data_IF_415300915475
#
_entry.id   IF_415300915475
#
_cell.length_a   1.000
_cell.length_b   1.000
_cell.length_c   1.000
_cell.angle_alpha   90.00
_cell.angle_beta   90.00
_cell.angle_gamma   90.00
#
_symmetry.space_group_name_H-M   'P 1'
#
loop_
_entity.id
_entity.type
_entity.pdbx_description
1 polymer ?
#
# COMPACT_ATOMS: atom_id res chain seq x y z
N UNK A 1 6.72 48.33 22.23
CA UNK A 1 4.97 48.86 21.18
C UNK A 1 4.33 48.18 19.83
N UNK A 2 5.27 47.40 19.51
CA UNK A 2 4.93 47.11 18.44
C UNK A 2 4.86 45.12 18.43
N UNK A 3 4.69 44.66 18.98
CA UNK A 3 4.48 42.78 19.36
C UNK A 3 3.11 42.96 19.23
N UNK A 4 2.50 43.41 19.78
CA UNK A 4 0.99 43.27 20.31
C UNK A 4 -0.03 43.49 18.71
N UNK A 5 0.43 43.54 17.44
CA UNK A 5 -0.67 44.02 16.78
C UNK A 5 -0.90 42.57 15.67
N UNK A 6 -0.05 41.79 16.38
CA UNK A 6 0.27 40.63 14.78
C UNK A 6 -0.68 39.60 15.34
N UNK A 7 -1.09 39.59 16.97
CA UNK A 7 -1.92 38.24 17.28
C UNK A 7 -3.42 38.73 16.80
N UNK A 8 -4.11 39.71 16.15
CA UNK A 8 -5.27 40.20 16.26
C UNK A 8 -5.37 39.95 14.27
N UNK A 9 -4.36 39.72 13.65
CA UNK A 9 -4.60 39.65 12.44
C UNK A 9 -4.87 37.37 11.90
N UNK A 10 -4.57 36.57 12.96
CA UNK A 10 -4.55 35.52 12.78
C UNK A 10 -6.01 34.70 12.81
N UNK A 11 -6.43 35.97 14.02
CA UNK A 11 -7.86 35.20 14.34
C UNK A 11 -8.96 35.86 13.46
N UNK A 12 -8.95 36.80 12.45
CA UNK A 12 -9.92 37.45 11.71
C UNK A 12 -10.10 36.36 10.26
N UNK A 13 -9.09 35.45 9.89
CA UNK A 13 -8.73 34.71 9.22
C UNK A 13 -9.26 33.27 8.90
N UNK A 14 -9.56 32.62 10.29
CA UNK A 14 -10.12 31.48 10.84
C UNK A 14 -11.50 31.40 10.84
N UNK A 15 -12.13 32.41 9.72
CA UNK A 15 -13.65 32.99 9.91
C UNK A 15 -14.21 32.69 8.70
N UNK A 16 -13.68 32.57 8.02
CA UNK A 16 -14.45 32.20 6.25
C UNK A 16 -14.19 30.76 6.10
N UNK A 17 -15.51 29.76 6.05
CA UNK A 17 -16.14 29.63 5.67
C UNK A 17 -17.14 28.79 6.78
N UNK A 18 -18.23 29.23 7.11
CA UNK A 18 -19.42 28.12 7.76
C UNK A 18 -20.09 27.79 6.33
N UNK A 19 -19.50 26.91 5.75
CA UNK A 19 -20.73 26.30 4.75
C UNK A 19 -21.79 25.79 6.07
N UNK A 20 -22.65 25.62 5.99
CA UNK A 20 -23.74 25.53 6.75
C UNK A 20 -23.42 23.54 6.75
N UNK A 21 -23.22 22.75 7.65
CA UNK A 21 -23.46 21.39 6.76
C UNK A 21 -24.31 21.16 5.72
N UNK A 22 -24.20 20.57 5.07
CA UNK A 22 -25.48 19.88 3.93
C UNK A 22 -26.73 19.63 4.47
N UNK A 23 -27.72 20.18 4.33
CA UNK A 23 -28.65 19.82 5.20
C UNK A 23 -29.28 18.70 4.84
N UNK A 24 -28.95 17.90 4.15
CA UNK A 24 -29.67 16.39 3.46
C UNK A 24 -29.43 15.69 4.44
N UNK A 25 -30.15 14.01 4.25
CA UNK A 25 -29.98 13.13 5.31
C UNK A 25 -28.33 12.62 4.99
N UNK A 26 -27.33 12.39 6.22
CA UNK A 26 -26.43 12.21 5.96
C UNK A 26 -26.12 10.80 5.68
N UNK A 27 -24.94 10.54 5.36
CA UNK A 27 -25.17 8.64 5.00
C UNK A 27 -24.34 7.63 6.45
N UNK A 28 -24.58 6.65 6.46
CA UNK A 28 -23.86 5.77 7.73
C UNK A 28 -23.06 4.78 7.00
N UNK A 29 -21.84 4.57 7.11
CA UNK A 29 -21.40 3.67 6.26
C UNK A 29 -20.79 2.76 7.64
N UNK A 30 -21.23 1.38 7.86
CA UNK A 30 -20.59 0.93 8.81
C UNK A 30 -19.93 -0.78 8.27
N UNK A 31 -19.40 -1.10 9.36
CA UNK A 31 -18.95 -2.84 8.87
C UNK A 31 -19.59 -3.51 10.05
N UNK A 32 -20.58 -4.39 9.27
CA UNK A 32 -21.34 -5.07 10.19
C UNK A 32 -20.88 -6.63 10.97
N UNK A 33 -19.77 -7.02 9.68
CA UNK A 33 -19.25 -8.18 10.36
C UNK A 33 -18.14 -8.20 9.27
N UNK A 34 -17.20 -9.34 10.06
CA UNK A 34 -16.10 -9.83 9.69
C UNK A 34 -15.52 -11.37 9.95
N UNK A 35 -15.69 -11.82 8.81
CA UNK A 35 -15.50 -13.26 8.81
C UNK A 35 -14.19 -13.56 8.57
N UNK A 36 -13.37 -14.84 9.12
CA UNK A 36 -11.84 -15.20 8.58
C UNK A 36 -11.91 -16.67 8.78
N UNK A 37 -11.76 -17.43 7.43
CA UNK A 37 -12.15 -18.79 7.12
C UNK A 37 -10.63 -19.13 6.44
N UNK A 38 -10.12 -20.52 7.26
CA UNK A 38 -8.55 -20.70 6.64
C UNK A 38 -9.14 -21.42 5.41
N UNK A 39 -7.88 -21.54 4.80
CA UNK A 39 -7.96 -21.77 3.12
C UNK A 39 -7.59 -23.20 3.36
N UNK A 40 -8.53 -24.56 2.89
CA UNK A 40 -8.00 -25.44 2.82
C UNK A 40 -6.86 -25.94 2.22
N UNK A 41 -6.77 -25.30 0.99
CA UNK A 41 -5.46 -25.19 -0.06
C UNK A 41 -4.40 -24.31 0.28
N UNK A 42 -4.24 -23.70 0.93
CA UNK A 42 -3.25 -22.99 1.09
C UNK A 42 -2.61 -22.84 2.78
N UNK A 43 -1.97 -23.28 3.54
CA UNK A 43 -1.80 -23.48 4.63
C UNK A 43 -1.52 -22.30 5.52
N UNK A 44 -1.02 -21.28 4.75
CA UNK A 44 -0.60 -19.66 5.92
C UNK A 44 -1.75 -18.65 5.14
N UNK A 45 -2.67 -19.15 4.54
CA UNK A 45 -3.77 -18.39 3.99
C UNK A 45 -5.19 -18.47 5.02
N UNK A 46 -5.60 -17.10 4.97
CA UNK A 46 -6.83 -16.41 5.92
C UNK A 46 -7.48 -16.34 4.24
N UNK A 47 -8.99 -16.51 4.48
CA UNK A 47 -10.29 -16.11 3.68
C UNK A 47 -10.42 -15.03 4.71
N UNK A 48 -10.36 -13.62 4.11
CA UNK A 48 -10.90 -12.44 5.56
C UNK A 48 -12.40 -11.90 3.95
N UNK A 49 -13.36 -12.12 5.16
CA UNK A 49 -14.85 -11.69 4.02
C UNK A 49 -15.16 -10.51 5.64
N UNK A 50 -15.72 -9.01 4.75
CA UNK A 50 -16.48 -7.80 5.64
C UNK A 50 -17.12 -7.93 4.69
N UNK A 51 -18.25 -7.54 6.21
CA UNK A 51 -19.61 -6.88 4.63
C UNK A 51 -20.03 -5.44 5.47
N UNK A 52 -19.75 -4.60 4.55
CA UNK A 52 -20.09 -3.16 4.07
C UNK A 52 -21.20 -2.51 4.14
N UNK A 53 -22.06 -1.69 4.78
CA UNK A 53 -23.45 -1.64 4.80
C UNK A 53 -23.02 -0.05 4.98
N UNK A 54 -24.16 0.58 4.01
CA UNK A 54 -24.83 2.21 4.52
C UNK A 54 -26.27 2.04 4.75
N UNK A 55 -26.56 2.40 5.84
CA UNK A 55 -27.73 2.46 6.58
C UNK A 55 -28.30 4.25 6.46
N UNK A 56 -27.14 5.04 6.15
CA UNK A 56 -27.77 6.07 5.89
C UNK A 56 -28.52 6.33 4.46
N UNK A 57 -28.88 7.61 4.27
CA UNK A 57 -29.93 7.79 3.01
C UNK A 57 -29.07 8.50 1.96
N UNK A 58 -27.93 8.61 1.31
CA UNK A 58 -27.34 8.77 0.68
C UNK A 58 -25.86 8.20 0.16
N UNK A 59 -26.14 7.76 -0.87
CA UNK A 59 -25.05 6.63 -1.38
C UNK A 59 -23.96 7.51 -1.25
N UNK A 60 -22.65 6.39 -1.38
CA UNK A 60 -21.29 6.84 -1.31
C UNK A 60 -20.64 6.25 -2.39
N UNK A 61 -19.46 6.45 -2.72
CA UNK A 61 -18.63 6.63 -3.88
C UNK A 61 -17.11 6.18 -3.21
N UNK A 62 -15.99 5.29 -3.68
CA UNK A 62 -14.69 5.64 -3.68
C UNK A 62 -14.45 6.07 -2.10
N UNK A 63 -14.74 4.92 -1.37
CA UNK A 63 -14.69 4.84 0.26
C UNK A 63 -13.11 3.63 0.89
N UNK A 64 -12.78 4.11 1.15
CA UNK A 64 -11.24 3.65 1.71
C UNK A 64 -11.70 2.72 2.79
N UNK A 65 -11.87 1.32 2.63
CA UNK A 65 -11.45 0.26 3.59
C UNK A 65 -10.14 -0.24 4.19
N UNK A 66 -10.06 -0.26 4.70
CA UNK A 66 -8.84 -1.28 5.44
C UNK A 66 -8.73 -2.23 6.20
N UNK A 67 -7.50 -3.23 6.25
CA UNK A 67 -7.69 -4.26 6.82
C UNK A 67 -6.34 -4.74 7.93
N UNK A 68 -6.35 -4.37 8.86
CA UNK A 68 -5.13 -4.62 9.55
C UNK A 68 -5.35 -6.08 10.53
N UNK A 69 -4.16 -6.14 10.84
CA UNK A 69 -3.57 -7.61 11.62
C UNK A 69 -2.96 -6.58 12.88
N UNK A 70 -3.29 -7.27 14.19
CA UNK A 70 -2.64 -6.71 15.24
C UNK A 70 -2.32 -7.78 16.55
N UNK A 71 -1.45 -7.58 17.64
CA UNK A 71 -1.20 -7.83 18.63
C UNK A 71 -1.01 -6.91 20.10
N UNK A 72 -0.73 -7.16 21.01
CA UNK A 72 -0.78 -6.52 22.10
C UNK A 72 0.17 -5.41 21.95
N UNK A 73 1.22 -5.24 20.60
CA UNK A 73 2.89 -4.40 20.83
C UNK A 73 2.43 -4.07 19.45
N UNK A 74 2.18 -4.50 18.12
CA UNK A 74 2.04 -4.30 16.76
C UNK A 74 1.01 -3.94 16.18
N UNK A 75 0.22 -3.03 14.87
CA UNK A 75 -0.88 -3.25 14.13
C UNK A 75 0.32 -3.21 12.60
N UNK A 76 -0.36 -4.15 11.86
CA UNK A 76 0.03 -4.18 10.76
C UNK A 76 -0.88 -3.83 9.44
N UNK A 77 -1.41 -2.87 8.95
CA UNK A 77 -2.06 -3.15 7.78
C UNK A 77 -1.39 -3.89 6.61
N UNK A 78 -2.60 -5.09 6.43
CA UNK A 78 -2.05 -5.68 5.37
C UNK A 78 -2.90 -5.61 3.81
N UNK A 79 -3.96 -4.81 4.04
CA UNK A 79 -4.57 -4.47 2.65
C UNK A 79 -5.41 -3.56 2.72
N UNK A 80 -5.36 -1.89 1.89
CA UNK A 80 -5.81 -1.34 1.79
C UNK A 80 -7.18 -1.16 0.16
N UNK A 81 -8.65 -1.45 0.26
CA UNK A 81 -9.30 -0.95 -0.97
C UNK A 81 -10.61 -0.40 -0.64
N UNK A 82 -10.43 -0.07 -2.27
CA UNK A 82 -11.27 0.94 -2.54
C UNK A 82 -12.83 0.30 -3.02
N UNK A 83 -13.72 0.68 -2.24
CA UNK A 83 -14.92 0.26 -2.26
C UNK A 83 -15.74 1.33 -3.34
N UNK A 84 -16.00 0.97 -4.53
CA UNK A 84 -16.07 1.97 -5.69
C UNK A 84 -17.78 2.62 -5.49
N UNK A 85 -18.40 2.11 -4.16
CA UNK A 85 -19.52 2.53 -4.21
C UNK A 85 -20.47 1.38 -3.60
N UNK A 86 -21.15 2.38 -2.55
CA UNK A 86 -22.51 1.87 -1.17
C UNK A 86 -23.54 2.55 -1.51
N UNK A 87 -24.87 1.98 -1.94
CA UNK A 87 -25.80 2.70 -2.17
C UNK A 87 -26.49 2.57 -0.79
N UNK A 88 -26.95 3.91 -0.75
CA UNK A 88 -28.49 3.88 0.58
C UNK A 88 -29.74 2.39 1.01
N UNK A 89 -29.13 2.09 2.16
CA UNK A 89 -29.08 0.63 2.29
C UNK A 89 -28.79 -0.64 1.89
N UNK A 90 -27.76 -0.63 0.77
CA UNK A 90 -27.04 -1.20 0.30
C UNK A 90 -25.69 -1.95 1.52
N UNK A 91 -26.44 -3.43 1.13
CA UNK A 91 -24.98 -3.98 1.98
C UNK A 91 -23.98 -4.74 0.65
N UNK A 92 -22.47 -4.28 0.62
CA UNK A 92 -21.69 -4.86 -0.24
C UNK A 92 -20.64 -6.06 0.91
N UNK A 93 -20.27 -6.75 0.02
CA UNK A 93 -19.48 -7.87 0.65
C UNK A 93 -18.14 -7.97 -0.26
N UNK A 94 -17.16 -7.62 0.72
CA UNK A 94 -15.84 -7.29 0.49
C UNK A 94 -14.89 -8.95 0.83
N UNK A 95 -14.06 -8.87 0.09
CA UNK A 95 -12.87 -10.48 0.27
C UNK A 95 -11.51 -10.36 -0.04
N UNK A 96 -11.12 -10.73 0.71
CA UNK A 96 -9.30 -10.87 0.71
C UNK A 96 -8.75 -11.59 0.95
N UNK A 97 -7.42 -11.91 0.88
CA UNK A 97 -6.73 -12.73 1.33
C UNK A 97 -5.78 -12.27 2.01
N UNK A 98 -5.19 -13.45 3.28
CA UNK A 98 -4.37 -12.09 4.35
C UNK A 98 -3.94 -13.77 4.67
N UNK A 99 -2.17 -13.43 4.38
CA UNK A 99 -0.72 -14.78 4.91
C UNK A 99 -1.00 -14.07 6.30
N UNK A 100 -1.39 -15.32 7.10
CA UNK A 100 -1.53 -15.58 8.58
C UNK A 100 0.02 -14.85 9.52
N UNK A 101 0.41 -14.13 9.83
CA UNK A 101 1.32 -13.89 10.77
C UNK A 101 0.97 -14.57 11.74
N UNK A 102 1.74 -15.45 12.52
CA UNK A 102 1.58 -15.98 14.13
C UNK A 102 1.88 -15.60 15.29
N UNK A 103 2.40 -14.07 14.89
CA UNK A 103 2.34 -13.28 16.04
C UNK A 103 1.15 -12.29 16.16
N UNK A 104 0.37 -11.99 15.13
CA UNK A 104 -0.84 -11.48 15.25
C UNK A 104 -2.15 -12.61 15.68
N UNK A 105 -2.49 -11.91 16.85
CA UNK A 105 -4.13 -12.15 17.29
C UNK A 105 -5.47 -11.85 17.26
N UNK A 106 -5.68 -10.70 16.81
CA UNK A 106 -6.47 -9.49 16.19
C UNK A 106 -6.45 -9.58 14.50
N UNK A 107 -7.57 -10.13 14.03
CA UNK A 107 -7.83 -9.05 12.61
C UNK A 107 -9.15 -7.76 12.47
N UNK A 108 -8.76 -6.98 12.25
CA UNK A 108 -9.68 -6.09 12.16
C UNK A 108 -9.70 -5.55 10.89
N UNK A 109 -11.24 -4.95 10.41
CA UNK A 109 -11.57 -4.24 9.38
C UNK A 109 -12.02 -2.67 9.77
N UNK A 110 -11.79 -1.70 9.02
CA UNK A 110 -12.56 -0.29 9.31
C UNK A 110 -12.47 0.54 7.83
N UNK A 111 -13.71 1.04 7.77
CA UNK A 111 -14.19 2.01 6.76
C UNK A 111 -13.59 3.45 6.85
N UNK A 112 -13.47 3.98 6.15
CA UNK A 112 -13.15 5.37 6.21
C UNK A 112 -12.34 6.07 7.53
N UNK A 113 -11.07 5.33 7.53
CA UNK A 113 -10.28 5.46 8.43
C UNK A 113 -9.36 6.72 8.91
N UNK A 114 -10.22 7.82 7.68
CA UNK A 114 -9.47 8.96 8.04
C UNK A 114 -10.48 9.81 8.36
N UNK A 115 -12.10 9.38 8.40
CA UNK A 115 -13.14 10.98 9.05
C UNK A 115 -13.27 11.32 8.05
N UNK A 116 -12.76 11.04 6.41
CA UNK A 116 -13.20 12.13 5.45
C UNK A 116 -14.55 12.39 5.21
N UNK A 117 -15.44 11.44 5.10
CA UNK A 117 -17.15 11.15 4.76
C UNK A 117 -17.41 12.07 5.97
N UNK A 118 -18.29 12.58 6.41
CA UNK A 118 -19.42 12.88 7.35
C UNK A 118 -20.61 12.24 7.71
N UNK A 119 -20.47 11.35 8.31
CA UNK A 119 -21.78 10.26 9.00
C UNK A 119 -22.45 10.79 9.89
N UNK A 120 -23.73 10.17 10.43
CA UNK A 120 -24.53 10.12 11.07
C UNK A 120 -23.97 9.71 12.53
N UNK A 121 -23.44 8.50 12.16
CA UNK A 121 -22.71 7.60 13.21
C UNK A 121 -21.22 6.90 12.59
N UNK A 122 -20.38 7.92 13.57
CA UNK A 122 -18.84 7.76 13.47
C UNK A 122 -17.74 5.93 14.27
N UNK A 123 -19.01 6.01 14.95
CA UNK A 123 -18.72 4.90 16.00
C UNK A 123 -18.69 3.52 15.52
N UNK A 124 -19.34 2.96 14.40
CA UNK A 124 -19.79 1.92 13.79
C UNK A 124 -19.24 1.52 12.27
N UNK A 125 -17.88 2.09 12.10
CA UNK A 125 -16.72 2.29 11.17
C UNK A 125 -15.72 1.30 11.45
N UNK A 126 -15.64 0.11 12.38
CA UNK A 126 -14.62 -0.50 12.59
C UNK A 126 -14.93 -1.76 13.39
N UNK A 127 -15.03 -2.97 12.97
CA UNK A 127 -14.83 -4.21 13.77
C UNK A 127 -13.56 -5.04 13.36
N UNK A 128 -13.40 -5.73 14.83
CA UNK A 128 -12.13 -7.07 15.11
C UNK A 128 -12.86 -8.16 15.23
N UNK A 129 -11.98 -9.07 14.89
CA UNK A 129 -12.09 -10.33 15.48
C UNK A 129 -10.91 -11.06 15.45
N UNK A 130 -10.69 -11.94 16.90
CA UNK A 130 -9.48 -12.54 17.34
C UNK A 130 -9.64 -13.23 17.28
N UNK A 131 -8.43 -14.20 16.55
CA UNK A 131 -8.24 -15.48 16.33
C UNK A 131 -8.15 -16.70 17.28
N UNK A 132 -8.05 -16.39 18.41
CA UNK A 132 -7.99 -17.72 19.74
C UNK A 132 -9.41 -18.11 19.94
N UNK A 133 -10.16 -17.35 19.48
CA UNK A 133 -11.57 -17.45 19.72
C UNK A 133 -12.18 -19.26 18.97
N UNK A 134 -11.69 -19.71 18.15
CA UNK A 134 -11.49 -20.87 16.96
C UNK A 134 -10.76 -21.71 16.66
N UNK A 135 -9.87 -22.07 17.10
CA UNK A 135 -9.29 -23.14 17.70
C UNK A 135 -9.57 -24.39 18.12
N UNK A 136 -10.63 -25.13 18.28
CA UNK A 136 -10.99 -26.54 19.14
C UNK A 136 -9.50 -26.68 19.43
N UNK A 137 -10.13 -26.69 21.39
CA UNK A 137 -8.78 -27.33 22.13
C UNK A 137 -8.41 -28.47 21.72
N UNK A 138 -7.12 -28.77 20.77
CA UNK A 138 -6.75 -29.63 20.21
C UNK A 138 -6.71 -31.40 21.37
N UNK A 139 -7.59 -31.88 20.75
CA UNK A 139 -8.45 -33.46 21.50
C UNK A 139 -7.76 -34.04 22.00
N UNK A 140 -6.23 -33.76 22.65
CA UNK A 140 -5.04 -34.65 22.92
C UNK A 140 -4.44 -34.17 24.48
N UNK A 141 -5.41 -34.55 25.27
CA UNK A 141 -4.51 -34.70 26.71
C UNK A 141 -3.10 -35.59 26.60
N UNK A 142 -2.45 -35.32 27.53
CA UNK A 142 -3.06 -35.89 29.02
C UNK A 142 -2.17 -35.01 30.35
N UNK A 143 -2.85 -34.27 31.47
CA UNK A 143 -2.23 -35.03 32.48
C UNK A 143 -2.01 -33.33 33.46
N UNK A 144 -2.65 -32.82 34.26
CA UNK A 144 -1.98 -32.24 35.13
C UNK A 144 -0.65 -32.98 35.92
N UNK A 145 0.36 -32.36 35.75
CA UNK A 145 1.35 -32.97 36.73
C UNK A 145 0.84 -31.80 37.90
N UNK A 146 1.25 -32.11 39.10
CA UNK A 146 1.22 -31.76 40.73
C UNK A 146 2.49 -30.08 40.72
N UNK A 147 1.98 -29.04 41.17
CA UNK A 147 2.98 -28.10 41.35
C UNK A 147 4.07 -28.10 42.53
N UNK A 148 5.11 -28.55 42.13
CA UNK A 148 6.32 -28.27 42.52
C UNK A 148 6.75 -26.76 43.65
N UNK A 149 6.94 -27.22 44.87
CA UNK A 149 7.35 -25.97 45.79
C UNK A 149 8.82 -24.83 44.61
N UNK A 150 7.79 -23.53 44.99
CA UNK A 150 8.94 -22.38 44.65
C UNK A 150 10.42 -22.16 45.76
N UNK A 151 11.20 -22.22 45.64
CA UNK A 151 12.61 -21.51 46.07
C UNK A 151 12.85 -20.37 45.77
N UNK A 152 12.20 -19.34 46.45
CA UNK A 152 13.40 -17.84 46.39
C UNK A 152 14.33 -17.96 47.39
N UNK A 153 15.69 -17.53 47.27
CA UNK A 153 15.70 -16.11 47.06
C UNK A 153 17.41 -15.96 46.20
N UNK A 154 17.33 -14.57 45.64
CA UNK A 154 18.21 -14.03 45.66
C UNK A 154 19.75 -14.28 45.06
N UNK A 155 19.67 -13.75 43.64
CA UNK A 155 21.45 -13.13 43.16
C UNK A 155 21.27 -11.66 42.55
N UNK A 156 21.67 -10.92 43.58
CA UNK A 156 21.76 -9.56 42.65
C UNK A 156 23.27 -9.20 41.85
N UNK A 157 23.42 -9.62 40.82
CA UNK A 157 25.46 -9.36 40.10
C UNK A 157 25.20 -7.66 39.57
N UNK A 158 25.72 -6.45 40.66
CA UNK A 158 26.02 -5.53 39.50
C UNK A 158 27.50 -6.11 38.18
N UNK A 159 27.23 -5.76 37.50
CA UNK A 159 28.14 -5.72 36.19
C UNK A 159 27.59 -4.44 35.37
N UNK A 160 28.11 -3.58 36.34
CA UNK A 160 28.39 -2.02 35.18
C UNK A 160 29.87 -1.71 35.06
N UNK A 161 30.73 -1.99 33.95
CA UNK A 161 31.79 -1.45 33.33
C UNK A 161 32.54 -1.86 32.49
N UNK A 162 31.82 -2.16 31.16
CA UNK A 162 32.67 -3.29 30.10
C UNK A 162 31.37 -2.41 28.87
N UNK A 163 30.14 -2.26 28.50
CA UNK A 163 29.52 -2.12 27.32
C UNK A 163 29.72 -0.68 26.50
N UNK A 164 30.28 0.25 27.00
CA UNK A 164 30.44 1.38 26.65
C UNK A 164 31.49 1.07 25.34
N UNK A 165 32.25 0.42 25.56
CA UNK A 165 33.79 -0.44 24.73
C UNK A 165 33.59 -1.40 23.77
N UNK A 166 32.58 -2.13 23.98
CA UNK A 166 31.84 -2.75 22.74
C UNK A 166 31.00 -2.15 22.19
N UNK A 167 29.82 -0.91 22.55
CA UNK A 167 29.04 -0.04 21.33
C UNK A 167 30.22 0.65 20.82
N UNK A 168 31.41 1.17 21.38
CA UNK A 168 32.09 2.13 20.52
C UNK A 168 32.82 0.84 19.55
N UNK A 169 33.13 -0.10 19.75
CA UNK A 169 34.24 -0.73 18.77
C UNK A 169 33.13 -1.50 17.53
N UNK A 170 32.10 -1.41 18.05
CA UNK A 170 30.67 -1.78 16.93
C UNK A 170 30.68 -0.78 16.05
N UNK A 171 30.56 0.50 16.34
CA UNK A 171 30.53 2.08 15.80
C UNK A 171 31.13 2.21 14.93
N UNK A 172 32.47 1.78 15.46
CA UNK A 172 34.08 1.65 14.60
C UNK A 172 34.15 0.70 13.47
N UNK A 173 33.75 -0.19 13.72
CA UNK A 173 33.67 -1.33 12.43
C UNK A 173 32.64 -1.18 11.59
N UNK A 174 31.66 -0.31 12.40
CA UNK A 174 30.31 -0.32 11.20
C UNK A 174 30.86 0.91 10.21
N UNK A 175 31.68 1.88 10.60
CA UNK A 175 32.06 2.92 9.99
C UNK A 175 33.29 2.75 8.91
N UNK A 176 34.34 1.98 9.93
CA UNK A 176 35.16 1.45 8.43
C UNK A 176 34.68 0.04 7.74
N UNK A 177 33.58 -0.36 7.73
CA UNK A 177 32.78 -1.33 6.51
C UNK A 177 32.20 -0.60 5.82
N UNK A 178 31.25 0.72 6.14
CA UNK A 178 30.99 1.69 5.04
C UNK A 178 31.98 2.15 4.75
N UNK A 179 33.34 2.59 4.80
CA UNK A 179 34.16 3.51 4.50
C UNK A 179 34.93 2.52 3.14
N UNK A 180 34.99 0.76 3.44
CA UNK A 180 35.72 0.26 2.46
C UNK A 180 34.76 -0.28 1.43
N UNK A 181 33.21 -0.11 1.93
CA UNK A 181 32.49 -0.92 1.05
C UNK A 181 31.75 0.02 0.03
N UNK A 182 31.70 1.23 0.37
CA UNK A 182 30.88 2.36 0.07
C UNK A 182 31.28 2.40 -1.73
N UNK A 183 32.63 2.23 -1.82
CA UNK A 183 33.67 2.75 -2.92
C UNK A 183 33.30 1.81 -3.88
N UNK A 184 33.12 0.49 -3.46
CA UNK A 184 33.03 -1.14 -3.94
C UNK A 184 31.52 -0.90 -4.49
N UNK A 185 30.71 -0.37 -4.01
CA UNK A 185 28.96 -0.07 -4.22
C UNK A 185 28.90 0.97 -5.56
N UNK A 186 29.54 2.16 -5.55
CA UNK A 186 29.40 3.17 -6.52
C UNK A 186 29.81 2.70 -8.29
N UNK A 187 30.72 1.43 -8.60
CA UNK A 187 31.32 0.91 -9.82
C UNK A 187 30.45 0.43 -10.12
N UNK A 188 29.19 -0.27 -9.69
CA UNK A 188 28.59 -1.03 -10.97
C UNK A 188 27.18 -0.06 -11.43
N UNK A 189 27.54 0.40 -12.35
CA UNK A 189 26.54 1.39 -13.22
C UNK A 189 25.76 0.73 -13.81
N UNK A 190 24.74 0.14 -12.82
CA UNK A 190 23.20 -0.62 -13.23
C UNK A 190 22.76 0.44 -14.37
N UNK A 191 22.67 0.10 -15.73
CA UNK A 191 21.75 0.54 -16.76
C UNK A 191 20.73 0.88 -16.38
N UNK A 192 19.90 2.31 -17.01
CA UNK A 192 19.33 2.65 -16.37
C UNK A 192 17.91 2.43 -16.85
N UNK A 193 17.27 2.01 -15.54
CA UNK A 193 16.11 1.43 -15.67
C UNK A 193 15.01 2.55 -15.71
N UNK A 194 14.28 2.39 -16.96
CA UNK A 194 13.13 3.27 -16.71
C UNK A 194 11.83 2.67 -16.93
N UNK A 195 11.16 3.22 -16.07
CA UNK A 195 9.55 2.71 -15.32
C UNK A 195 8.44 3.37 -16.57
N UNK A 196 7.70 2.75 -16.58
CA UNK A 196 7.07 3.26 -18.15
C UNK A 196 5.51 3.70 -17.21
N UNK A 197 5.35 5.08 -17.13
CA UNK A 197 4.14 5.86 -16.42
C UNK A 197 2.33 5.21 -16.31
N UNK A 198 2.65 4.07 -17.32
CA UNK A 198 1.20 3.71 -17.74
C UNK A 198 0.76 2.77 -16.63
N UNK A 199 1.99 2.38 -15.71
CA UNK A 199 1.89 1.18 -14.74
C UNK A 199 2.55 1.67 -13.14
N UNK A 200 2.83 3.24 -12.67
CA UNK A 200 3.05 4.22 -11.78
C UNK A 200 1.73 4.46 -10.64
N UNK A 201 1.25 3.10 -10.56
CA UNK A 201 0.94 3.40 -9.10
C UNK A 201 1.13 3.18 -7.59
N UNK A 202 1.97 4.31 -7.16
CA UNK A 202 2.26 4.40 -5.78
C UNK A 202 1.88 4.09 -5.06
N UNK A 203 1.10 3.20 -4.68
CA UNK A 203 0.06 2.98 -3.34
C UNK A 203 0.39 3.39 -2.09
N UNK A 204 1.62 3.67 -1.54
CA UNK A 204 2.24 4.26 -0.83
C UNK A 204 1.49 5.66 -0.48
N UNK A 205 1.70 6.27 -1.81
CA UNK A 205 1.50 8.19 -1.60
C UNK A 205 0.05 8.37 -2.64
N UNK A 206 -1.23 7.49 -2.64
CA UNK A 206 -2.81 7.59 -3.19
C UNK A 206 -2.29 8.92 -4.35
N UNK A 207 -1.43 7.95 -5.38
CA UNK A 207 -1.34 8.53 -6.62
C UNK A 207 -2.18 9.17 -7.32
N UNK A 208 -3.48 10.78 -6.61
CA UNK A 208 -4.67 11.54 -7.63
C UNK A 208 -3.54 12.26 -8.23
N UNK A 209 -2.50 12.80 -7.51
CA UNK A 209 -1.49 13.70 -8.31
C UNK A 209 -0.68 13.39 -9.56
N UNK A 210 0.02 11.88 -9.76
CA UNK A 210 0.21 11.76 -10.90
C UNK A 210 -0.51 11.41 -12.46
N UNK A 211 -1.66 10.83 -12.21
CA UNK A 211 -2.30 11.34 -13.07
C UNK A 211 -3.10 12.71 -13.38
N UNK A 212 -2.94 13.01 -12.77
CA UNK A 212 -3.09 14.96 -13.11
C UNK A 212 -1.62 15.94 -13.44
N UNK A 213 -0.21 14.95 -12.51
CA UNK A 213 0.73 15.58 -13.18
C UNK A 213 0.77 15.25 -15.11
N UNK A 214 0.57 13.85 -15.61
CA UNK A 214 0.70 13.30 -16.47
C UNK A 214 -0.57 14.38 -17.50
N UNK A 215 -1.74 14.83 -16.85
CA UNK A 215 -2.55 15.65 -17.80
C UNK A 215 -2.05 16.98 -17.96
N UNK A 216 -1.26 17.42 -16.88
CA UNK A 216 -0.44 18.63 -16.98
C UNK A 216 0.76 18.69 -17.91
N UNK A 217 1.60 17.84 -17.58
CA UNK A 217 2.73 17.48 -17.93
C UNK A 217 3.02 17.11 -19.50
N UNK A 218 2.07 16.49 -20.23
CA UNK A 218 1.40 15.70 -21.70
C UNK A 218 1.03 16.69 -22.75
N UNK A 219 1.92 17.44 -23.39
CA UNK A 219 1.44 18.70 -24.16
C UNK A 219 0.99 17.90 -25.63
N UNK A 220 1.02 16.90 -26.19
CA UNK A 220 0.52 15.76 -27.24
C UNK A 220 0.01 14.28 -26.81
N UNK A 221 -0.97 14.44 -27.68
CA UNK A 221 -0.85 12.24 -27.61
C UNK A 221 0.05 11.44 -27.51
N UNK A 222 1.12 12.15 -28.23
CA UNK A 222 2.72 11.30 -28.45
C UNK A 222 3.70 11.00 -27.40
N UNK A 223 2.78 11.91 -26.55
CA UNK A 223 4.31 12.10 -25.22
C UNK A 223 4.13 10.77 -24.38
N UNK A 224 5.16 10.30 -24.10
CA UNK A 224 5.15 9.47 -22.66
C UNK A 224 6.10 9.64 -21.63
N UNK A 225 5.62 9.33 -20.04
CA UNK A 225 6.30 10.27 -19.23
C UNK A 225 6.91 8.59 -18.62
N UNK A 226 7.98 8.76 -17.78
CA UNK A 226 9.06 7.96 -17.53
C UNK A 226 9.69 8.13 -16.11
N UNK A 227 9.61 7.46 -15.31
CA UNK A 227 10.87 7.32 -14.12
C UNK A 227 11.96 6.52 -14.18
N UNK A 228 13.02 7.16 -14.12
CA UNK A 228 14.53 6.72 -14.17
C UNK A 228 14.80 5.52 -13.17
N UNK A 229 14.12 5.79 -12.21
CA UNK A 229 14.53 4.88 -10.95
C UNK A 229 13.16 4.37 -9.76
N UNK A 230 13.61 3.59 -9.11
CA UNK A 230 12.45 2.74 -7.93
C UNK A 230 12.11 4.18 -7.02
N UNK A 231 12.44 4.68 -6.84
CA UNK A 231 12.06 5.95 -6.34
C UNK A 231 11.42 7.33 -7.25
N UNK A 232 10.10 7.03 -7.51
CA UNK A 232 9.17 7.95 -8.22
C UNK A 232 9.51 9.67 -7.47
N UNK A 233 10.36 10.33 -7.31
CA UNK A 233 10.12 11.92 -6.75
C UNK A 233 9.83 12.72 -8.38
N UNK A 234 9.02 13.67 -8.58
CA UNK A 234 8.84 14.62 -9.31
C UNK A 234 9.95 15.02 -10.33
N UNK A 235 11.11 15.03 -10.25
CA UNK A 235 12.11 15.65 -10.04
C UNK A 235 12.62 14.80 -11.70
N UNK A 236 12.13 13.49 -11.48
CA UNK A 236 12.89 12.37 -12.44
C UNK A 236 11.95 11.97 -13.74
N UNK A 237 10.55 12.70 -13.74
CA UNK A 237 9.67 12.66 -14.70
C UNK A 237 10.53 12.90 -16.41
N UNK A 238 10.71 12.19 -17.79
CA UNK A 238 11.34 12.27 -18.67
C UNK A 238 10.19 12.10 -19.43
N UNK A 239 9.93 13.00 -20.62
CA UNK A 239 8.87 12.88 -21.82
C UNK A 239 9.81 12.87 -22.54
N UNK A 240 9.29 11.80 -22.66
CA UNK A 240 9.38 10.91 -24.66
C UNK A 240 8.68 10.98 -25.60
N UNK A 241 8.90 11.56 -26.37
CA UNK A 241 8.25 11.34 -27.91
C UNK A 241 8.45 10.10 -28.30
N UNK A 242 6.86 9.36 -28.86
CA UNK A 242 7.37 8.42 -30.01
C UNK A 242 7.46 9.28 -31.69
N UNK A 243 8.56 8.37 -31.90
CA UNK A 243 9.02 8.90 -33.26
C UNK A 243 8.25 7.74 -34.20
N UNK A 244 8.27 8.69 -35.49
CA UNK A 244 7.12 8.05 -36.51
C UNK A 244 7.36 6.14 -36.60
N UNK A 245 8.52 5.98 -36.88
CA UNK A 245 9.16 4.53 -36.96
C UNK A 245 8.33 3.94 -36.14
N UNK A 246 8.36 4.16 -34.52
CA UNK A 246 7.81 3.61 -33.39
C UNK A 246 6.66 3.69 -33.50
N UNK A 247 5.61 4.33 -34.11
CA UNK A 247 4.30 4.10 -34.33
C UNK A 247 4.12 3.21 -35.31
N UNK A 248 5.08 3.31 -36.40
CA UNK A 248 4.34 2.36 -37.42
C UNK A 248 4.77 0.69 -36.81
N UNK A 249 5.74 0.67 -36.08
CA UNK A 249 5.98 -0.96 -35.22
C UNK A 249 5.12 -1.00 -34.08
N UNK A 250 4.52 0.10 -33.72
CA UNK A 250 3.32 -0.38 -32.71
C UNK A 250 2.22 -0.73 -33.20
N UNK A 251 1.76 -0.08 -34.29
CA UNK A 251 0.35 -0.64 -34.94
C UNK A 251 0.98 -1.56 -35.48
N UNK A 252 2.11 -2.33 -36.19
CA UNK A 252 1.98 -3.94 -36.75
C UNK A 252 2.28 -4.96 -35.37
N UNK A 253 2.66 -4.29 -34.45
CA UNK A 253 2.12 -5.13 -32.83
C UNK A 253 0.85 -5.21 -32.70
N UNK A 254 0.02 -4.02 -32.58
CA UNK A 254 -0.95 -4.34 -32.22
C UNK A 254 -2.02 -5.05 -32.98
N UNK A 255 -2.18 -4.77 -34.50
CA UNK A 255 -2.66 -5.98 -35.23
C UNK A 255 -2.18 -7.42 -35.28
N UNK A 256 -1.38 -7.76 -35.03
CA UNK A 256 -0.51 -8.64 -34.60
C UNK A 256 -0.79 -9.65 -33.55
N UNK A 257 -1.05 -9.14 -32.47
CA UNK A 257 -0.90 -9.43 -31.31
C UNK A 257 -2.49 -9.30 -30.60
N UNK A 258 -3.76 -8.43 -30.96
CA UNK A 258 -4.60 -7.83 -30.55
C UNK A 258 -4.74 -7.47 -29.49
N UNK A 259 -3.43 -6.62 -29.36
CA UNK A 259 -3.32 -5.78 -28.14
C UNK A 259 -3.85 -4.34 -28.51
N UNK A 260 -3.96 -3.30 -27.43
CA UNK A 260 -4.34 -1.79 -27.82
C UNK A 260 -3.14 -1.34 -28.50
N UNK A 261 -3.66 -0.26 -29.40
CA UNK A 261 -2.19 0.39 -30.09
C UNK A 261 -1.81 1.15 -28.89
N UNK A 262 -2.28 1.66 -27.73
CA UNK A 262 -1.60 2.83 -26.85
C UNK A 262 -0.49 1.65 -26.32
N UNK A 263 -0.60 0.25 -25.69
CA UNK A 263 0.23 -0.58 -25.10
C UNK A 263 0.98 -1.06 -26.02
N UNK A 264 0.92 -1.40 -26.95
CA UNK A 264 1.80 -1.72 -28.09
C UNK A 264 2.92 -0.78 -28.40
N UNK A 265 2.93 0.78 -28.21
CA UNK A 265 3.90 1.95 -28.05
C UNK A 265 3.93 1.88 -27.13
N UNK A 266 4.54 1.15 -25.54
CA UNK A 266 4.43 1.55 -24.79
C UNK A 266 5.41 -0.10 -24.38
N UNK A 267 4.94 -0.87 -25.29
CA UNK A 267 6.22 -1.91 -25.66
C UNK A 267 7.65 -1.42 -26.99
N UNK A 268 6.97 -0.45 -27.14
CA UNK A 268 8.26 -0.19 -28.68
C UNK A 268 8.83 0.70 -27.65
N UNK A 269 8.30 1.66 -27.06
CA UNK A 269 9.20 2.53 -26.47
C UNK A 269 10.09 1.92 -24.76
N UNK A 270 9.70 1.06 -24.41
CA UNK A 270 10.41 -0.32 -23.60
C UNK A 270 11.47 -0.75 -24.08
N UNK A 271 11.40 -1.09 -25.41
CA UNK A 271 12.72 -1.74 -26.00
C UNK A 271 13.16 -0.61 -26.36
N UNK A 272 13.34 0.34 -27.01
CA UNK A 272 13.96 1.01 -27.29
C UNK A 272 14.45 2.11 -26.26
N UNK A 273 14.21 2.11 -25.60
CA UNK A 273 14.81 2.69 -24.20
C UNK A 273 15.82 1.43 -23.02
N UNK A 274 15.94 0.40 -23.23
CA UNK A 274 16.04 -0.56 -22.62
C UNK A 274 15.18 -0.60 -21.44
N UNK A 275 14.31 -0.53 -21.24
CA UNK A 275 13.32 -0.69 -19.92
C UNK A 275 12.70 -1.84 -19.69
N UNK A 276 12.38 -1.68 -18.39
CA UNK A 276 11.24 -2.69 -17.97
C UNK A 276 9.58 -2.31 -18.08
N UNK A 277 8.81 -3.27 -18.44
CA UNK A 277 7.43 -2.88 -18.35
C UNK A 277 6.86 -3.02 -17.26
N UNK A 278 6.58 -2.36 -16.02
CA UNK A 278 5.39 -2.85 -15.38
C UNK A 278 4.02 -3.30 -15.78
N UNK A 279 3.72 -4.71 -15.21
CA UNK A 279 2.66 -5.00 -15.58
C UNK A 279 1.60 -5.35 -14.60
N UNK A 280 -0.11 -5.60 -14.27
CA UNK A 280 -0.38 -5.81 -13.61
C UNK A 280 -0.51 -7.49 -13.38
N UNK A 281 -1.23 -7.71 -12.63
CA UNK A 281 -1.70 -9.57 -12.56
C UNK A 281 -2.88 -9.56 -13.83
N UNK A 282 -4.00 -8.53 -13.88
CA UNK A 282 -4.77 -9.07 -15.01
C UNK A 282 -4.54 -9.05 -16.53
N UNK A 283 -2.57 -8.49 -16.53
CA UNK A 283 -1.75 -8.83 -17.69
C UNK A 283 -1.06 -9.56 -17.77
N UNK A 284 -1.32 -10.93 -16.86
CA UNK A 284 -0.13 -11.88 -16.84
C UNK A 284 -0.06 -12.22 -18.48
N UNK A 285 -0.73 -12.88 -19.42
CA UNK A 285 -0.88 -12.51 -21.00
C UNK A 285 0.51 -11.82 -21.99
N UNK A 286 0.66 -10.67 -21.30
CA UNK A 286 1.30 -9.83 -21.94
C UNK A 286 2.97 -10.03 -21.41
N UNK A 287 3.09 -10.90 -20.19
CA UNK A 287 4.39 -11.04 -20.10
C UNK A 287 5.16 -12.31 -21.00
N UNK A 288 4.37 -13.29 -21.30
CA UNK A 288 4.80 -13.96 -22.60
C UNK A 288 5.21 -13.42 -23.60
N UNK A 289 4.56 -12.06 -24.18
CA UNK A 289 4.50 -11.43 -25.15
C UNK A 289 5.96 -10.27 -25.13
N UNK A 290 6.04 -10.12 -24.33
CA UNK A 290 7.24 -9.31 -23.86
C UNK A 290 8.25 -9.77 -23.65
N UNK A 291 8.34 -11.20 -23.36
CA UNK A 291 9.34 -12.12 -23.65
C UNK A 291 10.08 -12.22 -24.54
N UNK A 292 9.15 -13.14 -25.76
CA UNK A 292 8.88 -12.70 -26.91
C UNK A 292 9.70 -12.32 -27.85
N UNK A 293 9.50 -10.80 -27.24
CA UNK A 293 10.35 -9.08 -27.74
C UNK A 293 11.55 -9.25 -27.24
N UNK A 294 11.86 -9.76 -26.29
CA UNK A 294 12.95 -9.23 -25.54
C UNK A 294 13.08 -8.30 -24.82
N UNK A 295 12.19 -8.15 -23.99
CA UNK A 295 11.33 -6.46 -23.04
C UNK A 295 11.71 -8.26 -21.80
N UNK A 296 12.14 -7.27 -20.57
CA UNK A 296 11.73 -8.06 -19.12
C UNK A 296 10.52 -7.25 -18.42
N UNK A 297 9.91 -8.29 -18.55
CA UNK A 297 8.91 -7.57 -17.55
C UNK A 297 8.81 -7.74 -15.80
N UNK A 298 8.10 -6.92 -15.50
CA UNK A 298 8.11 -7.39 -13.74
C UNK A 298 6.58 -7.04 -13.45
N UNK A 299 5.75 -7.97 -12.92
CA UNK A 299 4.66 -7.94 -12.01
C UNK A 299 4.83 -7.42 -11.17
N UNK A 300 3.26 -6.47 -10.50
CA UNK A 300 3.45 -5.91 -9.70
C UNK A 300 2.30 -6.55 -9.00
N UNK A 301 3.02 -7.12 -7.72
CA UNK A 301 2.64 -7.43 -6.65
C UNK A 301 2.08 -6.29 -5.67
#
# INVERSE_FOLDING_TARGET
MKAWMFLWVLAIIGLVSGQMPPSGPLPDVAVEGLLATKLESAVNYMKVTVFVVNNGATSLNNIELIFDASNSSTSKTFVRYMVPSVAAGESKQVNTLWEVDKSMDLISAGIDPQNLIMESDEDNNRISFSLEADVPPDGGGPGPTPPGPSPSPGFSFDIFTGYEFIVMFLVVLMLVFLLLVYPAIKSRTSKPYYLLSAALYDEKKKAKSLYDLQRKLLTSKKSRIYTPKKEATEEFLVVVELKPADVKKAKSLSEKFGISQEFAENIVLAKRLKAQLLISHQQVYIDKLSKDLGIETKLMV
#
